data_IF_342474647742
#
_entry.id   IF_342474647742
#
_cell.length_a   1.000
_cell.length_b   1.000
_cell.length_c   1.000
_cell.angle_alpha   90.00
_cell.angle_beta   90.00
_cell.angle_gamma   90.00
#
_symmetry.space_group_name_H-M   'P 1'
#
loop_
_entity.id
_entity.type
_entity.pdbx_description
1 polymer ?
#
# COMPACT_ATOMS: atom_id res chain seq x y z
N UNK A 1 -21.91 -3.26 -4.98
CA UNK A 1 -20.60 -3.60 -4.79
C UNK A 1 -19.92 -3.75 -3.25
N UNK A 2 -20.20 -4.61 -3.48
CA UNK A 2 -19.51 -5.44 -1.91
C UNK A 2 -17.92 -4.70 -1.42
N UNK A 3 -17.58 -4.93 0.02
CA UNK A 3 -16.91 -4.68 0.91
C UNK A 3 -15.66 -5.15 -0.17
N UNK A 4 -15.60 -5.96 0.03
CA UNK A 4 -14.53 -6.92 -1.43
C UNK A 4 -13.96 -5.97 -2.68
N UNK A 5 -14.88 -6.16 -3.16
CA UNK A 5 -15.16 -5.49 -4.54
C UNK A 5 -14.43 -4.21 -4.41
N UNK A 6 -14.71 -3.19 -3.28
CA UNK A 6 -14.34 -1.92 -3.08
C UNK A 6 -12.83 -2.04 -2.66
N UNK A 7 -12.60 -2.97 -2.26
CA UNK A 7 -11.37 -2.95 -1.49
C UNK A 7 -10.00 -2.91 -2.75
N UNK A 8 -10.67 -3.88 -3.25
CA UNK A 8 -9.64 -4.48 -4.69
C UNK A 8 -9.59 -3.15 -5.98
N UNK A 9 -10.73 -2.20 -5.60
CA UNK A 9 -10.89 -1.11 -6.59
C UNK A 9 -10.10 -0.12 -6.10
N UNK A 10 -9.77 0.01 -4.70
CA UNK A 10 -9.37 0.84 -4.40
C UNK A 10 -7.65 0.36 -4.06
N UNK A 11 -7.37 -0.63 -3.85
CA UNK A 11 -5.80 -1.20 -3.79
C UNK A 11 -5.56 -0.72 -5.40
N UNK A 12 -6.42 -1.46 -6.42
CA UNK A 12 -5.74 -1.21 -8.10
C UNK A 12 -5.82 0.24 -8.42
N UNK A 13 -6.77 1.10 -8.22
CA UNK A 13 -6.72 2.07 -8.65
C UNK A 13 -6.13 3.52 -8.00
N UNK A 14 -6.05 3.05 -6.41
CA UNK A 14 -4.89 4.56 -5.63
C UNK A 14 -3.76 3.74 -4.88
N UNK A 15 -4.02 2.71 -4.14
CA UNK A 15 -2.81 2.47 -2.97
C UNK A 15 -1.92 1.94 -4.19
N UNK A 16 -1.94 0.72 -4.74
CA UNK A 16 -0.53 0.36 -5.58
C UNK A 16 0.04 1.19 -6.76
N UNK A 17 -0.75 2.28 -7.11
CA UNK A 17 -0.42 3.03 -7.84
C UNK A 17 1.11 4.24 -6.80
N UNK A 18 0.16 4.59 -5.98
CA UNK A 18 1.02 5.45 -5.35
C UNK A 18 2.17 4.84 -4.03
N UNK A 19 2.05 3.47 -3.98
CA UNK A 19 2.98 2.52 -3.33
C UNK A 19 4.38 2.74 -4.52
N UNK A 20 3.94 2.37 -5.58
CA UNK A 20 5.02 1.80 -6.50
C UNK A 20 5.45 3.58 -7.09
N UNK A 21 5.15 4.41 -6.52
CA UNK A 21 5.53 6.03 -7.33
C UNK A 21 6.49 6.54 -6.08
N UNK A 22 5.91 5.91 -5.14
CA UNK A 22 6.73 6.18 -3.68
C UNK A 22 8.06 5.63 -3.75
N UNK A 23 8.25 4.26 -4.41
CA UNK A 23 9.08 3.16 -4.56
C UNK A 23 10.04 4.20 -5.17
N UNK A 24 9.59 4.56 -6.65
CA UNK A 24 10.30 4.54 -7.45
C UNK A 24 10.77 6.17 -6.90
N UNK A 25 10.36 6.78 -6.46
CA UNK A 25 10.78 8.32 -5.56
C UNK A 25 12.17 7.87 -4.85
N UNK A 26 12.22 6.93 -3.95
CA UNK A 26 12.96 6.45 -2.99
C UNK A 26 14.13 6.11 -3.82
N UNK A 27 14.27 4.77 -4.84
CA UNK A 27 15.15 4.75 -5.34
C UNK A 27 15.76 5.65 -6.11
N UNK A 28 15.17 6.71 -6.97
CA UNK A 28 15.80 7.87 -7.47
C UNK A 28 16.82 8.53 -6.58
N UNK A 29 16.43 8.90 -4.95
CA UNK A 29 17.19 9.89 -4.32
C UNK A 29 18.37 8.50 -3.46
N UNK A 30 18.00 7.02 -3.47
CA UNK A 30 19.29 6.43 -3.55
C UNK A 30 20.14 6.37 -4.42
N UNK A 31 19.91 6.52 -5.62
CA UNK A 31 21.13 6.47 -6.74
C UNK A 31 21.54 7.52 -6.70
N UNK A 32 21.30 8.86 -5.94
CA UNK A 32 22.42 9.70 -5.73
C UNK A 32 22.71 9.88 -4.50
N UNK A 33 22.29 9.01 -3.62
CA UNK A 33 22.50 9.21 -2.18
C UNK A 33 23.16 7.48 -1.58
N UNK A 34 23.83 6.89 -2.39
CA UNK A 34 23.79 5.32 -2.16
C UNK A 34 24.38 5.03 -0.66
N UNK A 35 24.57 5.39 -0.06
CA UNK A 35 25.26 5.28 1.64
C UNK A 35 24.03 5.39 2.39
N UNK A 36 22.88 6.55 2.05
CA UNK A 36 21.64 6.37 2.92
C UNK A 36 20.98 5.54 3.64
N UNK A 37 21.28 5.03 5.35
CA UNK A 37 20.96 3.99 5.86
C UNK A 37 19.45 4.58 5.46
N UNK A 38 18.85 5.61 5.74
CA UNK A 38 17.10 6.59 6.06
C UNK A 38 16.87 5.72 4.98
N UNK A 39 16.98 6.33 3.84
CA UNK A 39 16.27 5.51 2.72
C UNK A 39 16.52 4.00 1.86
N UNK A 40 17.67 3.63 2.85
CA UNK A 40 17.36 1.99 2.25
C UNK A 40 15.99 1.50 3.31
N UNK A 41 16.36 2.03 4.73
CA UNK A 41 15.12 1.46 5.55
C UNK A 41 13.67 2.07 4.77
N UNK A 42 13.33 3.21 4.40
CA UNK A 42 12.26 3.46 3.74
C UNK A 42 11.56 2.65 2.49
N UNK A 43 13.14 2.24 1.40
CA UNK A 43 12.77 1.49 0.39
C UNK A 43 12.48 -0.38 0.78
N UNK A 44 12.90 -0.32 1.72
CA UNK A 44 12.31 -2.00 2.62
C UNK A 44 11.22 -2.05 3.17
N UNK A 45 11.04 -0.68 3.93
CA UNK A 45 9.56 -0.69 3.91
C UNK A 45 8.28 -0.50 3.38
N UNK A 46 8.85 0.03 1.93
CA UNK A 46 7.78 -0.14 1.06
C UNK A 46 7.47 -0.81 0.13
N UNK A 47 8.79 -1.96 -0.21
CA UNK A 47 8.81 -2.76 -0.63
C UNK A 47 7.81 -4.19 0.34
N UNK A 48 8.02 -3.81 1.11
CA UNK A 48 7.15 -4.75 2.12
C UNK A 48 5.73 -4.49 2.17
N UNK A 49 5.40 -3.36 2.31
CA UNK A 49 3.71 -2.52 2.00
C UNK A 49 3.32 -3.30 0.68
N UNK A 50 4.23 -3.21 -0.31
CA UNK A 50 3.64 -3.62 -1.69
C UNK A 50 3.48 -5.12 -1.91
N UNK A 51 4.08 -6.15 -0.90
CA UNK A 51 4.58 -6.95 -1.00
C UNK A 51 3.13 -7.69 -0.43
N UNK A 52 2.55 -7.05 1.03
CA UNK A 52 1.66 -7.36 1.58
C UNK A 52 0.15 -6.73 1.03
N UNK A 53 0.19 -6.17 0.25
CA UNK A 53 -0.99 -5.46 -0.70
C UNK A 53 -0.66 -6.51 -1.50
N UNK A 54 -0.20 -7.03 -2.49
CA UNK A 54 -0.29 -7.67 -3.51
C UNK A 54 -1.04 -9.08 -2.79
N UNK A 55 -0.21 -9.67 -1.93
CA UNK A 55 -0.75 -10.70 -0.96
C UNK A 55 -2.68 -11.01 -1.19
N UNK A 56 -2.90 -9.68 -0.78
CA UNK A 56 -4.67 -8.86 -0.43
C UNK A 56 -4.96 -9.13 -1.96
N UNK A 57 -4.66 -8.69 -2.56
CA UNK A 57 -4.92 -8.57 -4.57
C UNK A 57 -5.20 -10.49 -4.40
N UNK A 58 -4.46 -11.19 -4.44
CA UNK A 58 -3.93 -12.78 -4.43
C UNK A 58 -5.10 -13.35 -3.39
N UNK A 59 -5.34 -12.75 -2.77
CA UNK A 59 -6.37 -13.64 -1.90
C UNK A 59 -7.80 -13.41 -2.68
N UNK A 60 -7.89 -12.07 -2.92
CA UNK A 60 -9.07 -11.88 -2.91
C UNK A 60 -9.29 -12.56 -4.87
N UNK A 61 -8.62 -12.77 -5.48
CA UNK A 61 -7.82 -13.00 -6.70
C UNK A 61 -8.76 -14.88 -6.60
N UNK A 62 -8.26 -15.15 -5.74
CA UNK A 62 -8.61 -16.76 -5.35
C UNK A 62 -9.38 -16.69 -4.49
N UNK A 63 -10.48 -16.19 -4.38
CA UNK A 63 -11.57 -15.87 -3.39
C UNK A 63 -11.68 -16.49 -2.30
N UNK A 64 -10.31 -16.12 -1.45
CA UNK A 64 -10.02 -16.77 -0.04
C UNK A 64 -10.33 -15.71 1.21
N UNK A 65 -10.55 -14.02 0.92
CA UNK A 65 -10.10 -13.50 1.58
C UNK A 65 -11.60 -13.00 1.81
N UNK A 66 -11.71 -13.12 3.45
CA UNK A 66 -13.04 -12.91 4.28
C UNK A 66 -13.60 -11.42 4.43
N UNK A 67 -14.73 -11.46 4.28
CA UNK A 67 -15.31 -9.99 4.89
C UNK A 67 -14.52 -9.31 5.87
N UNK A 68 -14.61 -9.87 6.65
CA UNK A 68 -14.01 -9.46 7.98
C UNK A 68 -12.67 -8.67 8.12
N UNK A 69 -12.17 -9.16 6.62
CA UNK A 69 -10.29 -9.05 6.77
C UNK A 69 -10.36 -8.19 5.90
N UNK A 70 -11.27 -7.97 4.71
CA UNK A 70 -11.91 -7.11 3.95
C UNK A 70 -11.81 -5.45 4.58
N UNK A 71 -12.90 -5.84 5.70
CA UNK A 71 -13.53 -4.50 6.17
C UNK A 71 -12.12 -3.99 6.82
N UNK A 72 -11.68 -4.73 7.84
CA UNK A 72 -10.83 -4.62 8.20
C UNK A 72 -9.32 -3.64 7.87
N UNK A 73 -8.75 -4.20 6.87
CA UNK A 73 -7.87 -3.86 5.75
C UNK A 73 -8.57 -2.40 5.15
N UNK A 74 -9.86 -2.09 4.87
CA UNK A 74 -10.54 -0.85 4.01
C UNK A 74 -10.55 0.04 5.15
N UNK A 75 -10.77 0.01 6.53
CA UNK A 75 -10.83 1.00 7.91
C UNK A 75 -9.26 1.32 8.00
N UNK A 76 -8.61 0.17 7.69
CA UNK A 76 -6.95 0.86 8.23
C UNK A 76 -6.41 1.40 6.67
N UNK A 77 -6.83 1.32 5.37
CA UNK A 77 -6.58 2.74 4.15
C UNK A 77 -7.34 3.80 4.63
N UNK A 78 -8.34 3.69 5.40
CA UNK A 78 -9.49 4.40 5.47
C UNK A 78 -8.70 5.93 6.60
N UNK A 79 -8.07 5.51 7.78
CA UNK A 79 -7.68 5.77 8.44
C UNK A 79 -6.61 6.49 8.55
N UNK A 80 -5.52 5.82 7.52
CA UNK A 80 -4.21 7.00 7.02
C UNK A 80 -4.46 7.56 5.98
N UNK A 81 -5.98 7.82 5.59
CA UNK A 81 -6.09 8.61 4.63
C UNK A 81 -6.44 10.09 5.49
N UNK A 82 -7.27 10.03 6.90
CA UNK A 82 -7.60 10.43 7.56
C UNK A 82 -6.78 11.26 8.21
N UNK A 83 -5.81 10.71 8.45
CA UNK A 83 -4.43 11.38 8.87
C UNK A 83 -3.69 12.15 8.11
N UNK A 84 -3.78 12.45 6.98
CA UNK A 84 -2.50 12.68 5.85
C UNK A 84 -3.78 13.99 6.05
N UNK A 85 -5.50 14.23 5.78
CA UNK A 85 -6.09 14.97 5.65
C UNK A 85 -6.20 15.96 6.96
N UNK A 86 -6.39 15.23 8.12
CA UNK A 86 -5.65 16.11 9.67
C UNK A 86 -4.60 17.03 9.42
N UNK A 87 -3.28 16.88 8.74
CA UNK A 87 -2.17 17.38 8.76
C UNK A 87 -1.84 18.62 7.53
N UNK A 88 -3.47 18.76 7.39
CA UNK A 88 -3.48 19.81 6.14
C UNK A 88 -4.48 20.43 6.74
#
# INVERSE_FOLDING_TARGET
MNVIEQLEKLLKTEVLIQVDEEIATVKKFLAKQKDSEDLKIELDYMLDVKKYYDQVISHIEKKILSEEDAVKILQDLEDMREDEDDLN
#
